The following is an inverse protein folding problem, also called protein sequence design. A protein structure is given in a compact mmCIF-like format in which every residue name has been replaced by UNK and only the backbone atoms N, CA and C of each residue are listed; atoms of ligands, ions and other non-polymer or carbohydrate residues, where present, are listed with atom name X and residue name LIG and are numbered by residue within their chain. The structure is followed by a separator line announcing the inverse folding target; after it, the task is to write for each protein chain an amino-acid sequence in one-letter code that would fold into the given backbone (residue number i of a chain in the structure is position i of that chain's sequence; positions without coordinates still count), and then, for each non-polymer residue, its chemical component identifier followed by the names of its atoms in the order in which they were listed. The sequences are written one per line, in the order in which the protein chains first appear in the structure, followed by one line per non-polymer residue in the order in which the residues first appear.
data_IF_846245666560
#
_entry.id   IF_846245666560
#
_cell.length_a   1.000
_cell.length_b   1.000
_cell.length_c   1.000
_cell.angle_alpha   90.00
_cell.angle_beta   90.00
_cell.angle_gamma   90.00
#
_symmetry.space_group_name_H-M   'P 1'
#
loop_
_entity.id
_entity.type
_entity.pdbx_description
1 polymer ?
#
# COMPACT_ATOMS: atom_id res chain seq x y z
N UNK A 1 20.30 14.02 24.29
CA UNK A 1 20.55 15.11 23.23
C UNK A 1 18.83 15.89 23.08
N UNK A 2 18.55 16.61 24.08
CA UNK A 2 18.73 17.84 23.67
C UNK A 2 18.98 18.73 22.48
N UNK A 3 17.80 18.93 21.65
CA UNK A 3 17.91 20.54 20.78
C UNK A 3 16.46 20.85 21.16
N UNK A 4 16.99 22.00 22.58
CA UNK A 4 15.88 22.94 22.50
C UNK A 4 15.33 23.89 21.24
N UNK A 5 14.51 23.85 21.12
CA UNK A 5 13.17 25.29 20.16
C UNK A 5 13.85 26.27 21.50
N UNK A 6 14.49 27.17 20.92
CA UNK A 6 14.20 28.09 21.44
C UNK A 6 13.15 29.01 20.92
N UNK A 7 12.05 29.17 21.30
CA UNK A 7 11.08 30.14 21.50
C UNK A 7 11.51 31.94 21.15
N UNK A 8 10.96 32.66 20.23
CA UNK A 8 11.80 34.29 19.97
C UNK A 8 10.80 34.65 21.79
N UNK A 9 11.55 34.99 22.72
CA UNK A 9 11.42 35.82 23.89
C UNK A 9 10.28 36.87 23.37
N UNK A 10 9.40 37.11 23.62
CA UNK A 10 8.76 38.23 23.68
C UNK A 10 8.99 39.22 24.79
N UNK A 11 9.78 40.02 24.31
CA UNK A 11 10.38 41.09 25.21
C UNK A 11 9.15 42.38 25.23
N UNK A 12 8.63 42.84 26.39
CA UNK A 12 7.67 42.97 27.00
C UNK A 12 7.92 44.37 26.85
N UNK A 13 6.85 44.99 26.71
CA UNK A 13 6.01 46.26 26.57
C UNK A 13 6.66 47.38 27.74
N UNK A 14 7.79 48.40 27.71
CA UNK A 14 7.48 49.77 28.25
C UNK A 14 9.04 50.32 28.42
N UNK A 15 9.64 51.07 27.11
CA UNK A 15 10.20 52.00 27.62
C UNK A 15 10.57 53.14 25.92
N UNK A 16 9.97 54.50 26.19
CA UNK A 16 9.52 55.01 24.92
C UNK A 16 10.89 55.92 25.40
N UNK A 17 12.60 55.65 25.22
CA UNK A 17 13.38 56.50 24.84
C UNK A 17 14.60 55.84 24.62
N UNK A 18 14.95 56.51 22.96
CA UNK A 18 15.85 55.53 22.52
C UNK A 18 15.79 55.34 21.40
N UNK A 19 15.66 55.92 20.01
CA UNK A 19 15.46 55.63 18.86
C UNK A 19 16.77 55.62 18.57
N UNK A 20 17.61 54.22 18.33
CA UNK A 20 18.84 54.14 18.34
C UNK A 20 18.98 54.64 17.02
N UNK A 21 19.44 55.42 16.13
CA UNK A 21 19.97 55.54 14.92
C UNK A 21 20.27 54.49 14.40
N UNK A 22 19.59 53.12 13.75
CA UNK A 22 20.22 52.35 12.89
C UNK A 22 20.68 52.58 11.29
N UNK A 23 22.00 52.84 11.73
CA UNK A 23 22.85 53.49 10.41
C UNK A 23 21.48 52.66 8.74
N UNK A 24 21.55 54.00 8.21
CA UNK A 24 20.74 53.12 6.66
C UNK A 24 21.40 52.11 6.09
N UNK A 25 22.59 51.87 6.08
CA UNK A 25 23.50 50.78 6.15
C UNK A 25 23.46 49.32 6.66
N UNK A 26 23.04 49.81 7.96
CA UNK A 26 22.58 48.39 8.80
C UNK A 26 21.08 47.91 7.91
N UNK A 27 20.49 48.73 8.31
CA UNK A 27 18.93 48.57 7.82
C UNK A 27 18.97 47.39 6.56
N UNK A 28 19.89 48.29 5.24
CA UNK A 28 20.04 47.40 3.66
C UNK A 28 20.49 46.15 4.22
N UNK A 29 21.44 46.17 5.12
CA UNK A 29 22.15 44.65 5.45
C UNK A 29 20.98 43.76 6.18
N UNK A 30 20.25 44.51 6.98
CA UNK A 30 18.54 43.10 7.77
C UNK A 30 18.00 43.00 6.63
N UNK A 31 17.53 44.27 5.78
CA UNK A 31 16.53 43.60 4.62
C UNK A 31 17.39 42.90 3.76
N UNK A 32 18.39 42.95 2.69
CA UNK A 32 19.16 41.88 2.10
C UNK A 32 19.12 40.62 2.83
N UNK A 33 19.93 40.68 3.95
CA UNK A 33 19.83 39.30 4.60
C UNK A 33 18.16 38.50 4.83
N UNK A 34 17.09 39.12 5.18
CA UNK A 34 15.68 38.71 4.91
C UNK A 34 15.07 38.41 3.65
N UNK A 35 15.32 39.14 2.99
CA UNK A 35 15.48 38.57 1.18
C UNK A 35 16.11 37.20 0.84
N UNK A 36 17.18 37.54 0.94
CA UNK A 36 18.20 35.67 0.97
C UNK A 36 17.35 34.99 1.16
N UNK A 37 17.10 34.88 2.85
CA UNK A 37 16.42 33.62 3.61
C UNK A 37 15.04 33.52 2.76
N UNK A 38 14.34 34.57 2.44
CA UNK A 38 12.81 34.04 2.26
C UNK A 38 13.37 33.70 0.70
N UNK A 39 14.19 33.62 0.02
CA UNK A 39 14.29 33.07 -1.31
C UNK A 39 15.10 31.86 -1.19
N UNK A 40 15.69 31.52 -0.29
CA UNK A 40 16.11 29.93 0.14
C UNK A 40 14.99 29.08 0.67
N UNK A 41 14.05 30.17 1.29
CA UNK A 41 12.76 29.42 2.20
C UNK A 41 11.95 28.57 1.06
N UNK A 42 12.12 30.01 0.06
CA UNK A 42 10.85 29.49 -1.11
C UNK A 42 11.65 28.27 -2.20
N UNK A 43 12.69 28.10 -2.21
CA UNK A 43 13.67 27.11 -3.04
C UNK A 43 13.38 26.04 -2.47
N UNK A 44 13.75 26.04 -0.75
CA UNK A 44 13.11 24.41 0.33
C UNK A 44 11.74 24.40 -0.38
N UNK A 45 10.77 25.46 -0.27
CA UNK A 45 9.74 24.80 -0.22
C UNK A 45 9.10 24.39 -1.66
N UNK A 46 9.70 24.77 -2.73
CA UNK A 46 9.72 24.47 -4.08
C UNK A 46 9.98 22.79 -4.01
N UNK A 47 11.18 22.80 -3.89
CA UNK A 47 11.90 21.34 -3.55
C UNK A 47 10.78 20.70 -2.77
N UNK A 48 10.15 20.69 -2.18
CA UNK A 48 9.65 19.60 -1.18
C UNK A 48 8.35 19.24 -1.81
N UNK A 49 7.58 20.51 -2.24
CA UNK A 49 6.52 20.55 -3.15
C UNK A 49 6.98 18.96 -4.11
N UNK A 50 7.77 19.53 -5.17
CA UNK A 50 8.17 18.65 -6.02
C UNK A 50 8.61 17.49 -5.35
N UNK A 51 8.88 16.82 -4.36
CA UNK A 51 9.17 15.63 -4.22
C UNK A 51 8.29 15.15 -3.48
N UNK A 52 7.42 15.88 -2.30
CA UNK A 52 6.02 15.69 -2.73
C UNK A 52 4.97 14.56 -3.35
N UNK A 53 4.80 15.33 -5.09
CA UNK A 53 4.36 15.43 -5.66
C UNK A 53 4.59 14.05 -6.20
N UNK A 54 6.51 13.96 -6.49
CA UNK A 54 6.54 12.52 -6.76
C UNK A 54 6.47 11.22 -6.38
N UNK A 55 6.80 11.30 -4.85
CA UNK A 55 6.33 10.34 -3.90
C UNK A 55 4.66 9.89 -3.98
N UNK A 56 4.15 11.25 -4.25
CA UNK A 56 2.33 10.58 -4.15
C UNK A 56 2.22 10.29 -5.64
N UNK A 57 2.86 10.04 -6.77
CA UNK A 57 2.48 9.48 -8.01
C UNK A 57 3.58 7.87 -8.16
N UNK A 58 4.47 8.11 -7.07
CA UNK A 58 5.39 6.64 -6.73
C UNK A 58 4.17 5.49 -6.01
N UNK A 59 3.67 6.46 -5.08
CA UNK A 59 2.54 6.29 -4.27
C UNK A 59 1.39 5.00 -5.06
N UNK A 60 0.27 5.88 -6.00
CA UNK A 60 -0.11 5.80 -6.72
C UNK A 60 0.17 4.20 -7.10
N UNK A 61 1.35 4.42 -8.16
CA UNK A 61 2.31 3.58 -9.34
C UNK A 61 2.58 2.17 -8.02
N UNK A 62 2.74 2.23 -6.85
CA UNK A 62 2.60 0.92 -5.99
C UNK A 62 1.74 0.14 -5.72
N UNK A 63 0.97 1.22 -5.21
CA UNK A 63 -1.09 0.69 -5.38
C UNK A 63 -1.53 0.07 -6.33
N UNK A 64 -1.30 0.24 -7.55
CA UNK A 64 -1.44 -0.33 -8.91
C UNK A 64 -0.41 -1.74 -8.78
N UNK A 65 0.60 -1.97 -8.78
CA UNK A 65 1.23 -2.50 -8.61
C UNK A 65 0.91 -4.06 -7.70
N UNK A 66 0.70 -3.58 -6.23
CA UNK A 66 0.58 -4.36 -5.48
C UNK A 66 -0.84 -4.99 -5.59
N UNK A 67 -2.07 -4.31 -6.09
CA UNK A 67 -3.41 -4.81 -6.71
C UNK A 67 -3.43 -5.64 -7.72
N UNK A 68 -2.25 -5.56 -8.77
CA UNK A 68 -1.53 -6.49 -9.79
C UNK A 68 -1.42 -7.78 -8.90
N UNK A 69 -0.59 -7.22 -7.97
CA UNK A 69 0.38 -8.57 -7.51
C UNK A 69 -0.62 -9.61 -6.68
N UNK A 70 -1.45 -8.85 -5.74
CA UNK A 70 -2.11 -9.39 -5.04
C UNK A 70 -3.50 -10.61 -5.79
N UNK A 71 -3.99 -9.93 -6.99
CA UNK A 71 -4.65 -10.78 -8.10
C UNK A 71 -4.29 -11.51 -8.27
N UNK A 72 -2.79 -11.64 -8.72
CA UNK A 72 -1.55 -12.70 -9.40
C UNK A 72 -1.40 -13.67 -7.98
N UNK A 73 -1.22 -12.60 -6.92
CA UNK A 73 -1.14 -13.76 -5.78
C UNK A 73 -2.05 -14.68 -5.87
N UNK A 74 -3.35 -14.29 -5.57
CA UNK A 74 -4.74 -15.44 -5.57
C UNK A 74 -4.49 -16.26 -6.10
N UNK A 75 -4.42 -16.05 -7.97
CA UNK A 75 -4.51 -17.05 -8.80
C UNK A 75 -3.70 -18.26 -9.00
N UNK A 76 -2.28 -17.80 -8.48
CA UNK A 76 -0.83 -18.01 -8.18
C UNK A 76 -1.53 -19.21 -6.94
N UNK A 77 -2.03 -19.26 -6.18
CA UNK A 77 -1.82 -19.44 -4.77
C UNK A 77 -3.36 -20.80 -4.84
N UNK A 78 -3.90 -20.49 -5.81
CA UNK A 78 -4.95 -21.44 -6.03
C UNK A 78 -4.49 -22.83 -6.34
N UNK A 79 -3.41 -22.23 -7.92
CA UNK A 79 -2.85 -23.55 -8.67
C UNK A 79 -1.97 -25.06 -7.89
N UNK A 80 -1.46 -24.47 -6.43
CA UNK A 80 -0.62 -25.24 -5.92
C UNK A 80 -1.94 -26.21 -5.24
N UNK A 81 -2.68 -25.68 -4.37
CA UNK A 81 -3.88 -26.25 -4.03
C UNK A 81 -4.89 -27.11 -5.10
N UNK A 82 -5.12 -26.49 -6.33
CA UNK A 82 -5.97 -27.71 -7.08
C UNK A 82 -5.03 -28.29 -7.59
N UNK A 83 -3.70 -28.87 -7.44
CA UNK A 83 -2.67 -29.87 -8.30
C UNK A 83 -2.73 -30.56 -7.01
N UNK A 84 -2.96 -30.87 -5.64
CA UNK A 84 -2.75 -31.44 -4.86
C UNK A 84 -4.06 -31.77 -4.35
N UNK A 85 -5.59 -31.23 -5.48
CA UNK A 85 -6.76 -31.91 -5.00
C UNK A 85 -7.11 -32.60 -6.40
N UNK A 86 -6.37 -32.57 -7.59
CA UNK A 86 -6.65 -33.66 -8.38
C UNK A 86 -6.33 -35.19 -8.31
N UNK A 87 -5.10 -35.87 -7.39
CA UNK A 87 -5.35 -37.29 -7.37
C UNK A 87 -7.02 -37.78 -6.41
N UNK A 88 -7.29 -36.72 -5.66
CA UNK A 88 -8.59 -36.85 -4.70
C UNK A 88 -9.22 -36.95 -5.58
N UNK A 89 -9.25 -36.55 -6.93
CA UNK A 89 -10.62 -36.22 -7.67
C UNK A 89 -10.18 -37.62 -8.29
N UNK A 90 -9.15 -38.15 -9.17
CA UNK A 90 -8.83 -39.77 -9.70
C UNK A 90 -8.96 -40.58 -9.03
N UNK A 91 -9.38 -40.50 -7.80
CA UNK A 91 -9.29 -41.75 -6.83
C UNK A 91 -10.95 -41.60 -6.40
N UNK A 92 -12.15 -40.74 -6.23
CA UNK A 92 -13.27 -40.45 -6.28
C UNK A 92 -14.09 -41.18 -7.35
N UNK A 93 -13.21 -41.08 -8.87
CA UNK A 93 -13.44 -41.21 -10.40
C UNK A 93 -13.79 -42.95 -10.08
N UNK A 94 -12.59 -43.27 -9.79
CA UNK A 94 -11.62 -44.71 -10.18
C UNK A 94 -12.61 -45.01 -8.86
N UNK A 95 -13.30 -44.71 -7.75
CA UNK A 95 -14.29 -45.31 -6.42
C UNK A 95 -15.89 -45.62 -6.76
N UNK A 96 -15.88 -44.06 -7.59
CA UNK A 96 -17.57 -44.49 -8.25
C UNK A 96 -17.46 -45.78 -9.48
N UNK A 97 -16.76 -45.58 -10.61
CA UNK A 97 -16.12 -46.76 -11.42
C UNK A 97 -16.67 -48.13 -11.13
N UNK A 98 -15.71 -48.10 -9.45
CA UNK A 98 -15.96 -49.78 -9.01
C UNK A 98 -16.85 -50.27 -8.82
N UNK A 99 -17.74 -48.91 -7.50
CA UNK A 99 -19.07 -48.57 -7.18
C UNK A 99 -19.94 -49.78 -8.35
N UNK A 100 -19.92 -49.29 -9.48
CA UNK A 100 -21.05 -49.46 -10.61
C UNK A 100 -20.67 -50.89 -10.45
N UNK A 101 -19.58 -51.03 -10.86
CA UNK A 101 -18.96 -52.96 -11.42
C UNK A 101 -19.68 -53.79 -9.86
N UNK A 102 -19.41 -53.46 -8.88
CA UNK A 102 -19.71 -54.12 -7.47
C UNK A 102 -20.88 -54.14 -6.77
N UNK A 103 -22.15 -53.56 -7.87
CA UNK A 103 -23.61 -53.54 -7.59
C UNK A 103 -23.97 -52.95 -6.11
N UNK A 104 -23.14 -52.05 -6.01
CA UNK A 104 -23.07 -51.29 -4.61
C UNK A 104 -24.59 -50.52 -4.69
N UNK A 105 -25.34 -50.06 -3.59
CA UNK A 105 -26.88 -49.55 -3.36
C UNK A 105 -26.62 -48.27 -4.49
N UNK A 106 -27.88 -48.52 -5.48
CA UNK A 106 -27.30 -47.25 -6.51
C UNK A 106 -27.97 -45.76 -5.80
N UNK A 107 -28.01 -45.47 -4.75
CA UNK A 107 -29.03 -44.07 -4.18
C UNK A 107 -27.30 -44.13 -3.87
N UNK A 108 -26.12 -44.57 -3.43
CA UNK A 108 -25.21 -44.07 -2.61
C UNK A 108 -24.38 -43.64 -3.68
N UNK A 109 -24.58 -44.23 -5.19
CA UNK A 109 -23.57 -44.44 -6.14
C UNK A 109 -23.82 -43.06 -6.52
N UNK A 110 -24.70 -42.45 -6.98
CA UNK A 110 -25.58 -41.74 -7.34
C UNK A 110 -25.15 -40.57 -6.18
N UNK A 111 -25.28 -40.53 -4.72
CA UNK A 111 -24.94 -39.30 -3.79
C UNK A 111 -23.84 -38.71 -3.95
N UNK A 112 -22.61 -40.24 -4.12
CA UNK A 112 -21.53 -39.93 -4.75
C UNK A 112 -20.94 -39.19 -5.90
N UNK A 113 -21.26 -38.83 -6.58
CA UNK A 113 -21.50 -38.59 -8.41
C UNK A 113 -22.10 -37.16 -8.16
N UNK A 114 -23.20 -36.89 -7.33
CA UNK A 114 -23.43 -35.47 -7.02
C UNK A 114 -22.44 -34.89 -6.45
N UNK A 115 -21.81 -35.65 -5.88
CA UNK A 115 -20.52 -34.48 -4.51
C UNK A 115 -19.41 -34.07 -5.70
N UNK A 116 -18.92 -35.22 -6.67
CA UNK A 116 -17.87 -35.41 -7.68
C UNK A 116 -18.19 -33.77 -8.52
N UNK A 117 -19.49 -34.03 -8.75
CA UNK A 117 -19.74 -32.63 -9.56
C UNK A 117 -20.02 -31.62 -9.27
N UNK A 118 -20.49 -31.17 -7.80
CA UNK A 118 -20.26 -30.12 -6.73
C UNK A 118 -18.80 -29.54 -7.10
N UNK A 119 -17.77 -30.61 -6.65
CA UNK A 119 -16.22 -30.85 -6.52
C UNK A 119 -15.82 -30.02 -7.80
N UNK A 120 -16.05 -30.43 -9.36
CA UNK A 120 -15.71 -30.14 -10.61
C UNK A 120 -16.26 -29.04 -10.69
N UNK A 121 -17.74 -28.31 -10.32
CA UNK A 121 -18.11 -27.40 -10.62
C UNK A 121 -17.14 -25.81 -9.78
N UNK A 122 -16.19 -26.82 -8.69
CA UNK A 122 -15.87 -25.89 -7.61
C UNK A 122 -14.62 -24.94 -8.43
N UNK A 123 -13.54 -26.24 -9.12
CA UNK A 123 -12.77 -26.55 -9.24
C UNK A 123 -12.54 -25.38 -10.42
N UNK A 124 -13.66 -25.04 -11.61
CA UNK A 124 -13.73 -24.82 -12.57
C UNK A 124 -13.83 -23.27 -12.68
N UNK A 125 -14.98 -23.60 -11.56
CA UNK A 125 -14.48 -21.66 -11.06
C UNK A 125 -12.83 -21.16 -10.33
N UNK A 126 -12.76 -21.83 -10.00
CA UNK A 126 -11.46 -21.46 -8.90
C UNK A 126 -10.01 -21.27 -9.85
N UNK A 127 -10.35 -22.58 -10.82
CA UNK A 127 -8.77 -22.70 -11.52
C UNK A 127 -8.78 -21.76 -12.88
#
# INVERSE_FOLDING_TARGET
MNNQKEEPKVVNKNDTSGCDEISLEELKNICEEYRNNAEEYQKKSEEYLKNLKSLKAEFENYRKRERQFRDSFIKSSNRDLILKILPVMDDMDNAILESKKNEVHQSYVEGAELIYRKLLNILEKEG
#
